data_IF_970482558919
#
_entry.id   IF_970482558919
#
_cell.length_a   1.000
_cell.length_b   1.000
_cell.length_c   1.000
_cell.angle_alpha   90.00
_cell.angle_beta   90.00
_cell.angle_gamma   90.00
#
_symmetry.space_group_name_H-M   'P 1'
#
loop_
_entity.id
_entity.type
_entity.pdbx_description
1 polymer ?
#
# COMPACT_ATOMS: atom_id res chain seq x y z
N UNK A 1 -3.30 13.45 -12.98
CA UNK A 1 -2.79 14.83 -12.83
C UNK A 1 -1.89 15.44 -13.60
N UNK A 2 -0.93 14.57 -13.32
CA UNK A 2 0.64 14.54 -13.65
C UNK A 2 1.00 14.00 -14.86
N UNK A 3 0.07 12.76 -15.14
CA UNK A 3 0.24 11.43 -15.72
C UNK A 3 1.41 11.04 -15.29
N UNK A 4 2.35 10.90 -14.65
CA UNK A 4 3.34 10.71 -13.86
C UNK A 4 3.20 10.42 -12.74
N UNK A 5 3.26 9.45 -12.07
CA UNK A 5 3.22 9.01 -10.79
C UNK A 5 4.53 9.38 -9.41
N UNK A 6 5.60 9.84 -10.13
CA UNK A 6 6.86 10.59 -9.67
C UNK A 6 6.92 12.59 -8.83
N UNK A 7 5.67 12.86 -9.76
CA UNK A 7 5.69 14.49 -9.12
C UNK A 7 4.86 14.40 -7.92
N UNK A 8 4.35 13.76 -7.16
CA UNK A 8 4.04 14.08 -5.84
C UNK A 8 4.39 12.79 -5.08
N UNK A 9 5.38 12.30 -4.86
CA UNK A 9 6.01 11.40 -4.42
C UNK A 9 7.27 12.33 -3.94
N UNK A 10 8.01 12.66 -5.07
CA UNK A 10 9.34 13.47 -5.01
C UNK A 10 8.68 14.85 -4.61
N UNK A 11 7.74 15.36 -4.58
CA UNK A 11 7.20 16.86 -4.00
C UNK A 11 6.24 17.16 -3.39
N UNK A 12 6.04 15.99 -2.08
CA UNK A 12 4.70 15.89 -1.51
C UNK A 12 4.38 17.43 -0.91
N UNK A 13 5.14 18.31 -0.65
CA UNK A 13 4.37 19.48 -0.30
C UNK A 13 3.63 20.80 -1.07
N UNK A 14 3.86 19.95 -2.23
CA UNK A 14 2.76 20.85 -3.51
C UNK A 14 1.60 20.21 -2.72
N UNK A 15 1.35 19.52 -2.31
CA UNK A 15 -0.43 19.19 -1.83
C UNK A 15 -0.63 20.22 -0.61
N UNK A 16 0.54 20.21 -0.23
CA UNK A 16 -0.17 21.79 1.13
C UNK A 16 -0.62 22.85 0.61
N UNK A 17 0.96 23.43 -0.44
CA UNK A 17 0.77 24.72 -0.77
C UNK A 17 0.50 25.42 -1.79
N UNK A 18 -0.39 24.25 -2.23
CA UNK A 18 -1.07 24.58 -4.04
C UNK A 18 -2.61 24.35 -3.94
N UNK A 19 -3.24 24.52 -5.67
CA UNK A 19 -4.79 23.55 -5.35
C UNK A 19 -4.81 22.71 -5.41
N UNK A 20 -3.51 21.83 -5.42
CA UNK A 20 -3.18 20.27 -4.74
C UNK A 20 -4.39 20.16 -4.13
N UNK A 21 -4.21 21.01 -2.70
CA UNK A 21 -4.77 20.38 -1.65
C UNK A 21 -6.34 20.00 -1.95
N UNK A 22 -6.85 21.03 -2.45
CA UNK A 22 -8.11 20.33 -3.00
C UNK A 22 -8.46 19.30 -4.11
N UNK A 23 -7.82 19.64 -5.18
CA UNK A 23 -7.50 18.27 -6.26
C UNK A 23 -7.54 17.10 -5.01
N UNK A 24 -6.27 16.89 -4.61
CA UNK A 24 -6.32 15.62 -3.62
C UNK A 24 -7.04 15.17 -2.92
N UNK A 25 -8.33 16.13 -2.27
CA UNK A 25 -9.37 15.77 -1.45
C UNK A 25 -10.31 15.68 -2.72
N UNK A 26 -10.53 15.52 -3.67
CA UNK A 26 -11.65 15.38 -4.51
C UNK A 26 -11.18 14.35 -5.27
N UNK A 27 -9.79 13.99 -5.27
CA UNK A 27 -9.55 12.70 -6.42
C UNK A 27 -9.57 11.52 -5.04
N UNK A 28 -9.20 11.94 -3.54
CA UNK A 28 -9.79 10.34 -2.88
C UNK A 28 -11.47 10.68 -2.47
N UNK A 29 -12.49 11.80 -2.86
CA UNK A 29 -13.36 11.91 -2.63
C UNK A 29 -14.21 10.97 -3.87
N UNK A 30 -13.87 11.14 -5.03
CA UNK A 30 -14.38 10.48 -6.23
C UNK A 30 -13.35 9.05 -6.17
N UNK A 31 -12.20 8.91 -6.15
CA UNK A 31 -11.52 7.83 -6.45
C UNK A 31 -11.65 6.30 -6.04
N UNK A 32 -12.37 5.07 -6.17
CA UNK A 32 -12.58 4.04 -5.31
C UNK A 32 -11.10 3.44 -4.56
N UNK A 33 -11.07 2.63 -4.04
CA UNK A 33 -10.23 2.27 -3.30
C UNK A 33 -10.20 0.51 -3.02
N UNK A 34 -10.55 -0.48 -3.63
CA UNK A 34 -11.30 -1.81 -3.18
C UNK A 34 -10.63 -2.23 -2.20
N UNK A 35 -10.69 -2.84 -0.86
CA UNK A 35 -12.45 -3.17 -1.16
C UNK A 35 -13.47 -1.81 -0.93
N UNK A 36 -13.14 -0.87 -0.71
CA UNK A 36 -13.82 0.33 -0.26
C UNK A 36 -14.54 1.06 -1.66
N UNK A 37 -15.36 0.86 -1.71
CA UNK A 37 -16.40 1.94 -2.58
C UNK A 37 -15.69 3.69 -2.70
N UNK A 38 -15.76 4.34 -3.66
CA UNK A 38 -15.41 6.01 -3.52
C UNK A 38 -16.72 6.35 -2.62
N UNK A 39 -16.48 7.62 -1.69
CA UNK A 39 -17.27 8.42 -0.84
C UNK A 39 -18.37 9.70 -1.91
N UNK A 40 -17.71 9.66 -3.19
CA UNK A 40 -18.90 9.89 -4.02
C UNK A 40 -19.94 8.82 -4.78
N UNK A 41 -19.38 7.64 -4.78
CA UNK A 41 -20.98 6.25 -4.94
C UNK A 41 -21.54 6.50 -4.08
N UNK A 42 -21.18 6.66 -2.83
CA UNK A 42 -21.63 6.31 -1.39
C UNK A 42 -23.00 7.77 -1.85
N UNK A 43 -22.61 8.77 -2.01
CA UNK A 43 -23.73 9.74 -1.70
C UNK A 43 -24.54 9.95 -2.99
N UNK A 44 -24.07 9.64 -4.06
CA UNK A 44 -24.83 10.05 -5.52
C UNK A 44 -25.88 8.73 -5.01
N UNK A 45 -25.52 7.81 -4.38
CA UNK A 45 -26.21 6.40 -4.64
C UNK A 45 -26.11 5.44 -5.84
N UNK A 46 -25.02 5.49 -6.53
CA UNK A 46 -24.87 4.56 -7.11
C UNK A 46 -24.05 3.01 -6.64
N UNK A 47 -23.22 3.66 -5.44
CA UNK A 47 -22.58 2.21 -4.96
C UNK A 47 -24.05 1.42 -4.43
N UNK A 48 -24.40 0.25 -4.87
CA UNK A 48 -25.59 -0.40 -4.23
C UNK A 48 -25.12 -1.44 -3.00
N UNK A 49 -25.09 -1.51 -2.12
CA UNK A 49 -24.34 -2.10 -0.74
C UNK A 49 -25.12 -3.51 -1.73
N UNK A 50 -24.44 -5.11 -1.31
CA UNK A 50 -24.74 -6.17 -1.66
C UNK A 50 -24.99 -6.84 0.14
N UNK A 51 -25.76 -7.78 0.27
CA UNK A 51 -25.90 -8.67 1.28
C UNK A 51 -24.52 -9.05 2.24
N UNK A 52 -23.86 -9.14 2.08
CA UNK A 52 -22.28 -8.75 2.79
C UNK A 52 -22.03 -7.50 3.00
N UNK A 53 -22.62 -6.72 2.56
CA UNK A 53 -22.10 -5.45 2.75
C UNK A 53 -23.11 -4.76 4.30
N UNK A 54 -24.44 -5.21 4.20
CA UNK A 54 -25.52 -5.09 4.80
C UNK A 54 -25.39 -5.64 5.94
N UNK A 55 -25.09 -7.22 6.27
CA UNK A 55 -24.23 -7.87 7.20
C UNK A 55 -23.04 -7.31 8.00
N UNK A 56 -22.61 -6.60 7.43
CA UNK A 56 -21.82 -5.90 8.36
C UNK A 56 -21.80 -4.27 8.21
N UNK A 57 -23.19 -3.75 8.09
CA UNK A 57 -23.76 -2.80 9.01
C UNK A 57 -23.14 -1.31 8.08
N UNK A 58 -22.74 -1.89 6.69
CA UNK A 58 -22.24 -1.01 5.69
C UNK A 58 -23.29 -0.52 4.94
N UNK A 59 -24.30 0.59 5.08
CA UNK A 59 -25.59 1.07 4.21
C UNK A 59 -25.84 2.04 3.87
N UNK A 60 -26.23 2.74 3.08
CA UNK A 60 -25.72 4.23 2.41
C UNK A 60 -26.28 5.08 3.34
N UNK A 61 -25.48 6.17 3.42
CA UNK A 61 -25.51 7.19 4.52
C UNK A 61 -24.04 7.86 4.74
N UNK A 62 -24.23 8.88 5.48
CA UNK A 62 -23.07 9.32 5.89
C UNK A 62 -21.98 8.89 6.44
N UNK A 63 -22.71 7.86 7.16
CA UNK A 63 -21.43 6.89 8.05
C UNK A 63 -20.39 6.01 7.48
N UNK A 64 -20.77 5.62 6.40
CA UNK A 64 -20.28 5.22 5.62
C UNK A 64 -19.25 5.38 5.04
N UNK A 65 -19.38 7.13 5.10
CA UNK A 65 -17.91 7.54 4.24
C UNK A 65 -16.60 7.82 5.35
N UNK A 66 -17.40 7.91 6.81
CA UNK A 66 -16.44 8.15 7.53
C UNK A 66 -16.12 6.54 7.97
N UNK A 67 -16.54 6.04 7.44
CA UNK A 67 -15.67 4.27 7.16
C UNK A 67 -14.43 4.07 6.06
N UNK A 68 -15.07 4.56 5.30
CA UNK A 68 -13.86 5.21 3.92
C UNK A 68 -12.55 5.82 4.18
N UNK A 69 -12.79 6.79 5.12
CA UNK A 69 -12.17 7.59 5.34
C UNK A 69 -11.13 7.12 6.81
N UNK A 70 -11.72 6.26 7.59
CA UNK A 70 -11.22 6.28 8.51
C UNK A 70 -11.50 5.08 9.61
N UNK A 71 -11.72 4.11 9.05
CA UNK A 71 -13.08 2.93 9.73
C UNK A 71 -11.98 2.51 10.14
N UNK A 72 -10.69 2.15 10.55
CA UNK A 72 -10.21 1.31 11.35
C UNK A 72 -9.98 1.66 12.33
N UNK A 73 -9.89 2.77 12.82
CA UNK A 73 -9.67 3.68 13.96
C UNK A 73 -11.21 4.44 14.92
N UNK A 74 -11.99 4.89 13.52
CA UNK A 74 -13.31 5.32 14.06
C UNK A 74 -14.43 4.85 14.45
N UNK A 75 -14.47 3.49 13.65
CA UNK A 75 -15.72 2.66 13.49
C UNK A 75 -15.92 1.33 13.99
N UNK A 76 -16.76 0.67 14.03
CA UNK A 76 -17.07 -0.70 14.31
C UNK A 76 -17.10 -0.82 16.25
N UNK A 77 -16.66 0.11 16.85
CA UNK A 77 -17.05 -0.05 18.45
C UNK A 77 -18.33 -0.06 18.52
N UNK A 78 -18.70 -0.26 19.75
CA UNK A 78 -20.34 -0.18 20.00
C UNK A 78 -21.11 1.00 20.16
N UNK A 79 -20.17 1.32 20.42
CA UNK A 79 -20.43 3.45 20.32
C UNK A 79 -20.07 4.25 19.69
N UNK A 80 -20.43 5.17 19.07
CA UNK A 80 -19.66 6.40 18.34
C UNK A 80 -19.04 6.93 18.93
N UNK A 81 -17.71 7.25 18.05
CA UNK A 81 -16.31 8.05 19.77
C UNK A 81 -16.37 9.53 18.92
N UNK A 82 -15.57 10.36 19.59
CA UNK A 82 -15.94 11.40 19.69
C UNK A 82 -15.69 11.84 17.85
N UNK A 83 -14.46 11.49 17.30
CA UNK A 83 -14.32 12.05 16.34
C UNK A 83 -15.09 11.98 14.98
N UNK A 84 -15.96 10.24 15.07
CA UNK A 84 -17.09 10.41 13.96
C UNK A 84 -17.85 11.33 14.81
N UNK A 85 -18.43 11.50 16.06
CA UNK A 85 -19.64 12.44 16.43
C UNK A 85 -19.01 13.79 16.23
N UNK A 86 -17.84 14.14 15.56
CA UNK A 86 -17.34 15.77 15.09
C UNK A 86 -17.60 15.89 13.82
N UNK A 87 -17.22 14.68 12.54
CA UNK A 87 -17.87 14.66 11.74
C UNK A 87 -19.16 14.93 11.42
N UNK A 88 -20.05 14.12 11.91
CA UNK A 88 -21.40 14.39 12.12
C UNK A 88 -22.02 15.64 12.31
N UNK A 89 -21.55 16.17 13.83
CA UNK A 89 -21.76 18.01 13.82
C UNK A 89 -21.40 18.49 12.43
N UNK A 90 -20.56 18.21 11.95
CA UNK A 90 -19.73 19.33 10.53
C UNK A 90 -20.80 18.98 9.37
N UNK A 91 -21.23 17.47 9.25
CA UNK A 91 -22.30 17.49 8.11
C UNK A 91 -23.33 17.96 8.73
N UNK A 92 -24.21 17.92 9.46
CA UNK A 92 -25.23 18.37 10.04
C UNK A 92 -25.26 19.99 9.54
N UNK A 93 -24.23 20.63 10.28
CA UNK A 93 -24.38 21.93 9.96
C UNK A 93 -23.78 22.49 8.56
N UNK A 94 -23.15 22.00 7.59
CA UNK A 94 -23.50 22.26 6.30
C UNK A 94 -24.71 21.81 5.94
N UNK A 95 -25.54 20.53 6.33
CA UNK A 95 -26.20 20.74 5.45
C UNK A 95 -27.75 22.20 6.06
N UNK A 96 -27.45 21.81 7.11
CA UNK A 96 -28.47 23.27 7.47
C UNK A 96 -27.93 24.73 6.61
N UNK A 97 -27.10 24.94 6.54
CA UNK A 97 -26.17 26.16 6.07
C UNK A 97 -26.74 26.24 4.15
N UNK A 98 -26.37 24.99 3.43
CA UNK A 98 -26.98 24.99 2.40
C UNK A 98 -28.33 24.66 2.07
N UNK A 99 -29.00 24.58 3.18
CA UNK A 99 -30.43 24.21 3.26
C UNK A 99 -30.68 22.72 2.28
N UNK A 100 -30.29 21.49 2.53
CA UNK A 100 -30.09 20.31 2.02
C UNK A 100 -30.76 19.69 3.47
N UNK A 101 -31.57 19.06 3.30
CA UNK A 101 -32.43 18.07 4.03
C UNK A 101 -31.43 17.03 4.43
N UNK A 102 -31.72 16.26 5.88
CA UNK A 102 -30.95 15.14 6.39
C UNK A 102 -32.50 14.24 6.56
N UNK A 103 -32.53 13.27 5.69
CA UNK A 103 -33.42 12.38 5.74
C UNK A 103 -33.09 11.45 7.25
N UNK A 104 -34.72 11.17 8.03
CA UNK A 104 -34.60 10.97 9.38
C UNK A 104 -33.68 9.79 9.35
N UNK A 105 -33.98 8.74 8.30
CA UNK A 105 -33.29 7.33 8.24
C UNK A 105 -32.24 7.14 7.70
N UNK A 106 -31.38 8.62 7.00
CA UNK A 106 -29.91 8.32 6.91
C UNK A 106 -29.01 7.84 7.91
N UNK A 107 -28.25 6.78 7.93
CA UNK A 107 -27.40 6.36 9.08
C UNK A 107 -25.79 7.25 8.88
N UNK A 108 -26.03 8.33 10.10
CA UNK A 108 -25.09 9.31 10.03
C UNK A 108 -23.28 8.87 10.59
N UNK A 109 -23.65 7.88 11.69
CA UNK A 109 -22.66 7.20 12.53
C UNK A 109 -21.84 5.95 11.96
N UNK A 110 -21.02 5.68 12.30
CA UNK A 110 -20.11 4.31 12.08
C UNK A 110 -19.97 2.80 12.85
N UNK A 111 -20.77 3.71 14.45
CA UNK A 111 -20.37 2.41 15.22
C UNK A 111 -21.00 0.82 15.01
N UNK A 112 -20.86 0.26 14.89
CA UNK A 112 -20.92 -1.29 14.71
C UNK A 112 -20.31 -1.94 13.39
N UNK A 113 -19.86 -0.88 12.21
CA UNK A 113 -19.83 -1.10 11.02
C UNK A 113 -18.60 -1.80 11.08
N UNK A 114 -18.43 -3.16 10.77
CA UNK A 114 -17.43 -3.89 10.38
C UNK A 114 -16.62 -2.96 9.07
N UNK A 115 -14.96 -3.46 9.01
CA UNK A 115 -14.80 -2.90 7.99
C UNK A 115 -14.88 -3.91 6.37
N UNK A 116 -14.73 -2.73 5.35
CA UNK A 116 -14.78 -3.09 3.90
C UNK A 116 -13.52 -4.64 3.89
N UNK A 117 -14.10 -5.84 2.86
CA UNK A 117 -13.66 -6.56 2.78
C UNK A 117 -13.85 -6.97 0.85
N UNK A 118 -12.86 -8.11 0.50
CA UNK A 118 -13.43 -8.50 -0.99
C UNK A 118 -14.65 -9.39 -0.75
N UNK A 119 -15.35 -9.36 -0.03
CA UNK A 119 -17.25 -9.83 -0.32
C UNK A 119 -17.69 -8.22 -0.88
N UNK A 120 -17.64 -7.61 -0.43
CA UNK A 120 -18.38 -6.14 -0.59
C UNK A 120 -18.43 -5.35 -1.46
N UNK A 121 -19.69 -4.97 -2.44
CA UNK A 121 -19.81 -4.16 -3.41
C UNK A 121 -18.85 -3.34 -4.03
N UNK A 122 -18.09 -3.17 -3.19
CA UNK A 122 -16.78 -1.90 -3.31
C UNK A 122 -15.85 -2.53 -3.48
N UNK A 123 -15.45 -3.80 -3.62
CA UNK A 123 -14.42 -4.51 -4.02
C UNK A 123 -14.24 -4.82 -5.53
N UNK A 124 -14.11 -3.80 -6.20
CA UNK A 124 -14.53 -3.22 -7.56
C UNK A 124 -12.64 -3.72 -8.23
N UNK A 125 -12.52 -4.79 -9.37
CA UNK A 125 -11.27 -5.41 -9.95
C UNK A 125 -11.09 -3.88 -10.85
N UNK A 126 -10.14 -2.60 -10.49
CA UNK A 126 -10.32 -1.91 -11.07
C UNK A 126 -8.25 -1.75 -11.45
N UNK A 127 -7.80 -2.72 -11.07
CA UNK A 127 -5.96 -2.99 -11.91
C UNK A 127 -6.23 -4.18 -12.68
N UNK A 128 -4.98 -3.86 -13.37
CA UNK A 128 -4.34 -4.71 -14.24
C UNK A 128 -3.39 -5.78 -13.80
N UNK A 129 -3.23 -6.79 -13.21
CA UNK A 129 -2.31 -7.59 -13.00
C UNK A 129 -2.18 -8.95 -14.05
N UNK A 130 -0.53 -9.41 -13.70
CA UNK A 130 -0.33 -10.48 -14.68
C UNK A 130 -1.64 -11.53 -14.81
N UNK A 131 -1.65 -12.36 -15.67
CA UNK A 131 -2.40 -13.78 -15.55
C UNK A 131 -1.79 -14.54 -15.38
N UNK A 132 -1.88 -15.32 -14.07
CA UNK A 132 -1.20 -16.85 -13.81
C UNK A 132 -1.76 -17.83 -14.75
N UNK A 133 -2.80 -17.62 -15.35
CA UNK A 133 -3.07 -18.41 -16.29
C UNK A 133 -2.79 -19.40 -17.04
N UNK A 134 -2.92 -20.89 -17.64
CA UNK A 134 -2.18 -21.73 -18.31
C UNK A 134 -3.22 -21.59 -20.17
N UNK A 135 -2.36 -21.43 -21.09
CA UNK A 135 -2.88 -21.29 -22.51
C UNK A 135 -2.15 -22.51 -23.40
N UNK A 136 -2.83 -23.47 -23.82
CA UNK A 136 -2.39 -24.08 -24.77
C UNK A 136 -1.50 -23.53 -26.18
N UNK A 137 -2.23 -22.05 -26.53
CA UNK A 137 -1.73 -21.68 -27.45
C UNK A 137 -0.20 -21.06 -27.43
N UNK A 138 -0.12 -20.89 -26.63
CA UNK A 138 1.42 -20.07 -26.23
C UNK A 138 2.84 -20.93 -26.33
N UNK A 139 4.04 -20.72 -26.78
CA UNK A 139 4.67 -21.78 -26.60
C UNK A 139 5.32 -21.71 -25.36
N UNK A 140 5.22 -20.87 -24.10
CA UNK A 140 5.69 -21.01 -22.84
C UNK A 140 4.42 -21.70 -22.06
N UNK A 141 3.32 -21.92 -22.61
CA UNK A 141 1.89 -22.48 -21.78
C UNK A 141 1.56 -21.12 -20.65
N UNK A 142 2.24 -19.69 -21.14
CA UNK A 142 1.40 -18.83 -20.41
C UNK A 142 -0.08 -17.97 -20.76
N UNK A 143 -0.94 -17.30 -20.47
CA UNK A 143 -1.76 -16.61 -21.30
C UNK A 143 -0.67 -15.56 -21.72
N UNK A 144 0.06 -14.49 -21.58
CA UNK A 144 0.18 -13.22 -22.16
C UNK A 144 -0.53 -12.52 -21.74
N UNK A 145 -1.63 -12.40 -20.74
CA UNK A 145 -2.33 -11.28 -20.79
C UNK A 145 -2.16 -10.67 -19.39
N UNK A 146 -3.14 -9.51 -19.33
CA UNK A 146 -2.92 -9.11 -18.02
C UNK A 146 -4.81 -9.20 -17.19
N UNK A 147 -5.46 -9.27 -16.36
CA UNK A 147 -6.29 -9.52 -16.00
C UNK A 147 -7.19 -8.65 -15.00
N UNK A 148 -8.03 -8.38 -14.34
CA UNK A 148 -8.62 -7.35 -13.33
C UNK A 148 -8.39 -7.96 -12.36
N UNK A 149 -7.94 -7.39 -10.89
CA UNK A 149 -7.25 -7.20 -9.67
C UNK A 149 -8.38 -5.99 -8.58
N UNK A 150 -8.54 -6.99 -7.33
CA UNK A 150 -8.94 -5.61 -6.60
C UNK A 150 -7.84 -4.88 -5.53
N UNK A 151 -6.20 -5.32 -5.71
CA UNK A 151 -5.43 -4.34 -5.24
C UNK A 151 -4.68 -3.53 -5.86
N UNK A 152 -4.10 -2.42 -5.66
CA UNK A 152 -3.37 -1.47 -6.30
C UNK A 152 -2.21 -1.61 -7.09
N UNK A 153 -2.23 -1.82 -8.43
CA UNK A 153 -0.91 -1.41 -9.14
C UNK A 153 -0.52 -0.85 -9.94
N UNK A 154 0.32 -0.47 -10.71
CA UNK A 154 1.19 0.40 -11.59
C UNK A 154 -0.20 0.48 -12.89
N UNK A 155 -0.87 -0.12 -12.68
CA UNK A 155 -1.85 -0.33 -14.20
C UNK A 155 -3.21 -0.13 -13.65
N UNK A 156 -3.90 1.23 -14.08
CA UNK A 156 -5.36 1.41 -14.19
C UNK A 156 -6.40 0.82 -15.19
N UNK A 157 -7.06 0.45 -14.77
CA UNK A 157 -8.32 0.27 -15.43
C UNK A 157 -8.99 1.22 -16.25
N UNK A 158 -8.87 2.50 -15.30
CA UNK A 158 -9.31 3.78 -15.91
C UNK A 158 -8.27 4.29 -16.67
N UNK A 159 -6.96 4.15 -17.42
CA UNK A 159 -6.38 4.90 -17.86
C UNK A 159 -6.29 3.69 -19.01
N UNK A 160 -6.68 4.86 -20.47
CA UNK A 160 -6.36 3.67 -22.05
C UNK A 160 -4.60 3.90 -21.64
N UNK A 161 -4.70 2.33 -22.38
CA UNK A 161 -3.25 1.90 -22.29
C UNK A 161 -2.22 1.19 -21.44
N UNK A 162 -2.86 1.34 -20.50
CA UNK A 162 -2.25 1.01 -19.08
C UNK A 162 -2.32 -0.61 -19.63
N UNK A 163 -3.55 -1.15 -19.93
CA UNK A 163 -3.29 -3.07 -20.15
C UNK A 163 -1.92 -3.14 -20.97
N UNK A 164 -2.03 -2.26 -21.95
CA UNK A 164 -0.84 -2.59 -22.94
C UNK A 164 0.58 -2.58 -22.41
N UNK A 165 0.41 -1.53 -21.31
CA UNK A 165 1.43 -1.45 -20.43
C UNK A 165 1.58 -2.50 -19.93
N UNK A 166 0.59 -3.06 -19.12
CA UNK A 166 1.01 -4.40 -18.47
C UNK A 166 1.42 -5.44 -18.77
N UNK A 167 1.11 -5.53 -20.04
CA UNK A 167 1.33 -6.91 -20.83
C UNK A 167 2.71 -6.77 -21.07
N UNK A 168 3.10 -5.58 -21.72
CA UNK A 168 4.56 -5.10 -22.21
C UNK A 168 5.55 -5.17 -20.98
N UNK A 169 4.84 -5.17 -19.55
CA UNK A 169 6.04 -4.80 -18.36
C UNK A 169 6.08 -6.41 -18.28
N UNK A 170 5.26 -7.13 -17.98
CA UNK A 170 5.57 -8.70 -17.76
C UNK A 170 6.19 -9.61 -18.73
N UNK A 171 5.75 -9.44 -20.02
CA UNK A 171 6.01 -10.25 -21.08
C UNK A 171 7.22 -9.93 -21.75
N UNK A 172 7.43 -8.83 -21.88
CA UNK A 172 8.60 -8.35 -23.19
C UNK A 172 8.06 -8.38 -24.71
N UNK A 173 6.99 -7.90 -24.62
CA UNK A 173 6.13 -8.72 -26.09
C UNK A 173 6.02 -7.17 -26.55
N UNK A 174 5.93 -7.45 -28.19
CA UNK A 174 5.79 -6.21 -29.49
C UNK A 174 4.48 -6.30 -29.48
N UNK A 175 3.43 -5.48 -28.70
CA UNK A 175 2.41 -5.38 -29.26
C UNK A 175 2.07 -4.92 -30.44
N UNK A 176 1.23 -5.32 -31.90
CA UNK A 176 0.95 -5.35 -32.68
C UNK A 176 -0.30 -5.42 -33.24
N UNK A 177 -0.83 -4.06 -33.59
CA UNK A 177 -2.50 -3.84 -33.39
C UNK A 177 -3.17 -4.76 -34.86
N UNK A 178 -4.09 -4.97 -34.98
CA UNK A 178 -5.49 -5.29 -36.39
C UNK A 178 -5.17 -5.11 -37.37
N UNK A 179 -4.40 -4.10 -37.64
CA UNK A 179 -3.72 -3.71 -38.90
C UNK A 179 -1.87 -3.47 -39.13
N UNK A 180 -1.58 -4.59 -38.76
CA UNK A 180 0.04 -5.00 -38.10
C UNK A 180 0.65 -3.67 -37.74
N UNK A 181 0.06 -2.74 -37.66
CA UNK A 181 0.90 -1.42 -36.99
C UNK A 181 1.56 -2.09 -35.17
N UNK A 182 3.19 -1.95 -35.46
CA UNK A 182 3.02 -2.36 -33.81
C UNK A 182 3.63 -0.82 -33.10
N UNK A 183 2.87 -1.15 -32.16
CA UNK A 183 2.79 0.27 -30.80
C UNK A 183 4.09 0.78 -30.72
N UNK A 184 4.83 1.53 -31.58
CA UNK A 184 6.07 2.12 -31.05
C UNK A 184 5.72 3.69 -31.90
N UNK A 185 5.53 4.32 -30.42
CA UNK A 185 5.71 5.85 -30.27
C UNK A 185 4.41 6.21 -29.15
N UNK A 186 5.29 7.14 -28.27
CA UNK A 186 4.41 7.46 -27.21
C UNK A 186 3.78 8.27 -28.05
N UNK A 187 2.04 8.55 -28.03
CA UNK A 187 1.16 9.76 -28.24
C UNK A 187 1.64 10.33 -27.18
N UNK A 188 2.45 11.50 -27.54
CA UNK A 188 2.64 13.06 -26.42
C UNK A 188 1.19 13.40 -27.08
N UNK A 189 0.36 13.47 -25.42
CA UNK A 189 -0.39 14.14 -25.50
C UNK A 189 -0.35 15.29 -26.17
N UNK A 190 -1.10 16.11 -27.62
CA UNK A 190 -0.83 17.30 -27.99
C UNK A 190 -1.24 18.36 -27.05
N UNK A 191 -0.01 19.38 -27.12
CA UNK A 191 -0.12 20.62 -26.26
C UNK A 191 -1.71 21.35 -26.41
N UNK A 192 -1.81 21.13 -25.06
CA UNK A 192 -3.05 21.93 -24.67
C UNK A 192 -3.32 23.32 -24.85
N UNK A 193 -4.12 23.98 -25.66
CA UNK A 193 -4.24 25.38 -26.59
C UNK A 193 -3.80 26.51 -24.79
N UNK A 194 -2.61 26.85 -24.52
CA UNK A 194 -2.53 28.10 -23.46
C UNK A 194 -3.76 28.88 -24.09
N UNK A 195 -3.78 29.13 -22.46
CA UNK A 195 -4.90 30.42 -22.86
C UNK A 195 -4.14 31.44 -22.87
N UNK A 196 -5.03 32.56 -24.51
CA UNK A 196 -4.10 33.52 -24.23
C UNK A 196 -4.39 34.91 -23.97
N UNK A 197 -3.65 35.15 -23.14
CA UNK A 197 -3.92 36.56 -21.95
C UNK A 197 -4.10 38.02 -23.25
N UNK A 198 -5.59 38.49 -23.76
CA UNK A 198 -5.49 39.70 -23.68
C UNK A 198 -5.20 40.72 -23.51
N UNK A 199 -3.90 41.05 -23.65
CA UNK A 199 -3.31 42.48 -23.82
C UNK A 199 -1.84 42.10 -23.87
N UNK A 200 -1.32 42.90 -25.25
CA UNK A 200 -0.35 44.01 -25.52
C UNK A 200 -0.46 44.24 -27.30
N UNK A 201 -0.98 45.10 -27.39
CA UNK A 201 -0.80 45.89 -28.41
C UNK A 201 0.13 46.87 -28.70
N UNK A 202 1.20 46.73 -29.27
CA UNK A 202 2.18 47.18 -30.13
C UNK A 202 3.28 47.43 -29.27
N UNK A 203 4.50 46.50 -29.95
CA UNK A 203 5.55 47.81 -30.00
C UNK A 203 6.66 46.81 -31.07
N UNK A 204 7.05 47.95 -32.03
CA UNK A 204 7.99 47.59 -32.98
C UNK A 204 9.40 47.33 -33.05
N UNK A 205 9.53 46.26 -33.59
CA UNK A 205 10.74 45.79 -33.59
C UNK A 205 11.79 46.69 -34.25
N UNK A 206 13.48 46.71 -33.21
CA UNK A 206 14.73 47.05 -34.25
C UNK A 206 15.81 45.69 -34.03
N UNK A 207 15.74 45.58 -35.42
CA UNK A 207 16.55 44.08 -35.83
C UNK A 207 18.09 44.99 -35.06
N UNK A 208 18.28 43.76 -34.19
CA UNK A 208 19.56 43.85 -33.66
C UNK A 208 21.36 43.65 -34.41
N UNK A 209 22.00 44.52 -34.38
CA UNK A 209 23.28 43.93 -35.45
C UNK A 209 23.82 42.85 -34.67
N UNK A 210 24.19 41.81 -36.09
CA UNK A 210 25.47 40.76 -35.88
C UNK A 210 26.83 41.06 -35.17
N UNK A 211 27.04 40.95 -34.16
CA UNK A 211 28.52 41.02 -33.29
C UNK A 211 28.23 40.99 -32.08
N UNK A 212 27.73 40.09 -31.19
CA UNK A 212 28.13 39.89 -30.14
C UNK A 212 28.23 38.08 -29.60
N UNK A 213 29.46 38.10 -29.04
CA UNK A 213 30.24 36.76 -28.42
C UNK A 213 28.70 36.11 -28.21
N UNK A 214 29.08 34.61 -27.99
CA UNK A 214 28.13 34.03 -27.59
C UNK A 214 28.06 34.14 -26.51
N UNK A 215 26.86 33.44 -25.36
CA UNK A 215 27.52 33.80 -24.20
C UNK A 215 27.70 32.16 -24.03
N UNK A 216 28.48 31.95 -22.51
CA UNK A 216 29.71 31.12 -22.73
C UNK A 216 28.53 30.05 -21.51
N UNK A 217 28.09 28.71 -22.28
CA UNK A 217 27.75 27.96 -21.74
C UNK A 217 28.12 27.23 -20.32
N UNK A 218 28.11 28.05 -19.55
CA UNK A 218 28.69 27.08 -17.95
C UNK A 218 27.48 26.94 -17.62
N UNK A 219 26.44 25.59 -18.27
CA UNK A 219 25.23 24.66 -17.36
C UNK A 219 26.24 24.21 -16.44
N UNK A 220 25.91 24.51 -14.73
CA UNK A 220 26.78 24.04 -13.54
C UNK A 220 26.96 22.55 -13.62
N UNK A 221 27.46 21.98 -13.90
CA UNK A 221 27.40 20.38 -13.21
C UNK A 221 26.62 19.88 -12.44
N UNK A 222 26.10 18.39 -12.92
CA UNK A 222 24.84 18.24 -12.09
C UNK A 222 25.13 18.05 -10.54
N UNK A 223 24.56 18.67 -9.04
CA UNK A 223 24.82 18.20 -8.05
C UNK A 223 24.46 17.11 -7.51
N UNK A 224 25.84 15.79 -7.12
CA UNK A 224 24.85 15.01 -6.46
C UNK A 224 24.56 14.98 -5.32
N UNK A 225 23.46 14.05 -4.70
CA UNK A 225 22.96 14.25 -3.60
C UNK A 225 22.72 12.73 -2.92
N UNK A 226 23.00 12.70 -1.84
CA UNK A 226 23.19 11.26 -0.79
C UNK A 226 22.18 10.51 -1.17
N UNK A 227 22.15 9.19 -0.99
CA UNK A 227 20.63 8.59 -1.15
C UNK A 227 20.03 8.53 0.46
N UNK A 228 18.57 8.23 -0.17
CA UNK A 228 18.14 7.81 1.22
C UNK A 228 17.75 6.56 1.54
N UNK A 229 18.36 5.45 2.52
CA UNK A 229 18.37 4.77 2.96
C UNK A 229 17.54 4.51 4.06
N UNK A 230 16.79 2.83 3.56
CA UNK A 230 15.06 2.77 3.88
C UNK A 230 15.18 1.25 4.63
N UNK A 231 14.72 0.40 5.70
CA UNK A 231 14.63 -0.62 6.28
C UNK A 231 13.43 -1.16 6.33
N UNK A 232 12.74 -2.75 6.13
CA UNK A 232 11.84 -2.82 6.03
C UNK A 232 12.52 -4.12 6.65
N UNK A 233 11.52 -5.13 7.88
CA UNK A 233 11.75 -5.99 8.71
C UNK A 233 10.78 -6.61 9.43
N UNK A 234 10.59 -7.59 10.61
CA UNK A 234 10.28 -8.34 11.02
C UNK A 234 8.94 -7.34 11.94
N UNK A 235 8.24 -7.62 12.13
CA UNK A 235 7.61 -6.42 12.83
C UNK A 235 7.01 -7.33 14.52
N UNK A 236 7.69 -6.65 15.75
CA UNK A 236 8.03 -7.43 16.95
C UNK A 236 9.10 -8.18 17.33
N UNK A 237 9.04 -9.05 18.26
CA UNK A 237 10.11 -9.89 18.70
C UNK A 237 10.04 -11.36 17.83
N UNK A 238 11.60 -11.29 17.97
CA UNK A 238 11.82 -13.13 16.98
C UNK A 238 12.25 -13.57 17.98
N UNK A 239 12.14 -15.05 17.97
CA UNK A 239 12.59 -15.94 19.19
C UNK A 239 14.08 -16.22 18.33
N UNK A 240 15.05 -16.31 19.52
CA UNK A 240 16.64 -16.80 19.44
C UNK A 240 16.91 -17.79 18.77
N UNK A 241 17.85 -17.46 17.45
CA UNK A 241 18.21 -18.73 16.40
C UNK A 241 17.15 -19.15 15.28
N UNK A 242 16.20 -18.21 15.65
CA UNK A 242 14.98 -18.00 14.06
C UNK A 242 15.77 -16.73 12.52
N UNK A 243 15.21 -17.73 11.73
CA UNK A 243 16.29 -16.80 10.59
C UNK A 243 14.82 -15.19 10.57
N UNK A 244 16.11 -14.13 10.02
CA UNK A 244 15.35 -13.31 10.31
C UNK A 244 15.84 -12.69 8.58
N UNK A 245 14.75 -11.69 7.90
CA UNK A 245 15.13 -11.36 6.37
C UNK A 245 14.96 -9.68 6.64
N UNK A 246 15.52 -8.65 5.86
CA UNK A 246 15.35 -7.17 6.20
C UNK A 246 16.02 -6.87 5.00
N UNK A 247 15.38 -6.22 4.38
CA UNK A 247 15.01 -5.60 3.29
C UNK A 247 15.46 -4.16 2.55
N UNK A 248 16.43 -3.37 2.14
CA UNK A 248 16.48 -2.26 1.85
C UNK A 248 16.24 -1.67 0.40
N UNK A 249 15.49 -2.53 -0.25
CA UNK A 249 14.76 -2.34 -1.98
C UNK A 249 14.11 -0.80 -1.86
N UNK A 250 13.40 -0.31 -0.65
CA UNK A 250 12.61 0.27 -0.75
C UNK A 250 14.23 2.12 -0.32
N UNK A 251 15.20 1.70 -0.41
CA UNK A 251 15.99 2.12 -0.56
C UNK A 251 16.00 3.17 -1.59
N UNK A 252 16.53 4.33 -2.52
CA UNK A 252 16.38 5.34 -3.30
C UNK A 252 17.38 6.37 -3.39
N UNK A 253 17.82 6.97 -4.60
CA UNK A 253 19.07 8.26 -4.99
C UNK A 253 18.31 8.94 -5.74
N UNK A 254 18.19 10.15 -5.74
CA UNK A 254 17.96 11.42 -6.39
C UNK A 254 17.84 11.29 -7.77
N UNK A 255 19.27 10.65 -7.62
CA UNK A 255 19.87 11.21 -9.11
C UNK A 255 20.15 9.86 -9.88
N UNK A 256 19.45 9.26 -9.47
CA UNK A 256 19.47 7.61 -10.06
C UNK A 256 20.46 6.88 -10.07
N UNK A 257 21.95 6.93 -9.53
CA UNK A 257 22.42 6.48 -9.25
C UNK A 257 22.57 4.93 -8.52
N UNK A 258 24.09 4.30 -9.63
CA UNK A 258 23.75 2.69 -8.78
C UNK A 258 23.76 2.74 -7.19
N UNK A 259 23.35 2.25 -6.11
CA UNK A 259 23.09 1.71 -5.19
C UNK A 259 23.89 0.45 -4.57
N UNK A 260 25.08 0.86 -3.72
CA UNK A 260 25.76 -0.31 -2.47
C UNK A 260 25.14 -0.12 -1.31
N UNK A 261 24.69 -1.44 -0.96
CA UNK A 261 24.19 -1.61 0.28
C UNK A 261 25.73 -2.00 1.09
N UNK A 262 25.32 -1.76 2.42
CA UNK A 262 26.39 -2.27 3.66
C UNK A 262 25.85 -2.23 4.68
N UNK A 263 25.84 -3.67 5.73
CA UNK A 263 24.20 -4.00 6.81
C UNK A 263 25.63 -4.14 7.76
N UNK A 264 25.99 -3.59 8.86
CA UNK A 264 26.05 -3.98 10.21
C UNK A 264 25.05 -4.17 11.12
N UNK A 265 25.87 -5.78 10.90
CA UNK A 265 24.96 -6.95 11.96
C UNK A 265 25.09 -6.68 13.77
N UNK A 266 24.53 -6.89 14.00
CA UNK A 266 24.38 -6.95 15.82
C UNK A 266 25.56 -7.12 16.74
N UNK A 267 26.37 -7.97 15.92
CA UNK A 267 28.03 -8.93 16.41
C UNK A 267 28.70 -7.97 15.70
N UNK A 268 28.92 -6.51 14.70
CA UNK A 268 29.51 -6.05 14.20
C UNK A 268 29.93 -6.55 13.07
N UNK A 269 29.72 -7.43 12.42
CA UNK A 269 29.92 -7.89 11.18
C UNK A 269 29.34 -7.47 9.94
N UNK A 270 30.31 -7.22 9.03
CA UNK A 270 29.90 -6.31 7.61
C UNK A 270 29.11 -7.01 6.26
N UNK A 271 28.38 -6.85 5.77
CA UNK A 271 27.95 -7.77 4.34
C UNK A 271 27.62 -6.44 3.73
N UNK A 272 28.46 -6.66 2.18
CA UNK A 272 28.12 -5.28 1.73
C UNK A 272 28.01 -6.02 0.07
N UNK A 273 27.20 -5.29 -0.91
CA UNK A 273 26.88 -5.33 -2.10
C UNK A 273 25.77 -4.55 -2.94
N UNK A 274 26.05 -4.32 -4.25
CA UNK A 274 24.93 -3.89 -4.69
C UNK A 274 23.80 -5.34 -5.10
N UNK A 275 24.18 -5.93 -4.86
CA UNK A 275 23.36 -7.36 -4.49
C UNK A 275 22.63 -7.67 -3.58
N UNK A 276 23.15 -7.15 -2.53
CA UNK A 276 22.58 -6.94 -1.26
C UNK A 276 21.18 -5.68 -0.79
N UNK A 277 20.75 -5.20 -1.48
CA UNK A 277 19.48 -5.28 -1.10
C UNK A 277 18.52 -6.04 -0.03
N UNK A 278 18.65 -6.79 -0.23
CA UNK A 278 17.97 -8.07 0.68
C UNK A 278 18.97 -8.90 1.40
N UNK A 279 19.16 -9.10 3.04
CA UNK A 279 19.62 -10.04 3.80
C UNK A 279 19.01 -11.01 4.65
N UNK A 280 19.74 -11.95 5.10
CA UNK A 280 19.17 -13.10 5.68
C UNK A 280 20.24 -13.65 6.89
N UNK A 281 19.88 -13.60 8.01
CA UNK A 281 20.80 -14.16 8.87
C UNK A 281 19.71 -14.64 10.11
N UNK A 282 20.54 -15.92 11.02
CA UNK A 282 19.82 -16.03 12.09
C UNK A 282 19.68 -14.85 13.43
N UNK A 283 18.56 -15.09 14.27
CA UNK A 283 18.85 -14.04 15.62
C UNK A 283 19.65 -14.90 16.39
N UNK A 284 20.51 -13.41 17.07
CA UNK A 284 21.73 -14.34 18.37
C UNK A 284 20.95 -14.83 19.00
N UNK A 285 21.34 -15.72 19.39
CA UNK A 285 20.83 -16.38 21.32
C UNK A 285 20.93 -15.80 22.31
N UNK A 286 19.83 -15.36 23.08
CA UNK A 286 19.71 -14.18 24.24
C UNK A 286 19.07 -15.42 25.35
N UNK A 287 19.38 -15.29 26.37
CA UNK A 287 18.86 -15.70 27.20
C UNK A 287 17.56 -14.77 28.27
N UNK A 288 17.43 -13.62 27.89
CA UNK A 288 16.16 -12.71 28.15
C UNK A 288 16.04 -11.81 26.85
N UNK A 289 15.08 -11.60 26.89
CA UNK A 289 14.26 -10.35 25.73
C UNK A 289 15.55 -9.26 25.56
N UNK A 290 16.53 -8.91 24.18
CA UNK A 290 17.31 -8.35 24.14
C UNK A 290 16.64 -7.37 22.74
N UNK A 291 17.54 -6.18 22.44
CA UNK A 291 17.36 -5.55 21.62
C UNK A 291 18.82 -4.88 20.97
N UNK A 292 18.77 -5.35 19.10
CA UNK A 292 19.57 -5.17 18.64
C UNK A 292 19.62 -4.27 17.82
N UNK A 293 20.49 -3.11 17.31
CA UNK A 293 20.89 -2.01 16.60
C UNK A 293 21.21 -2.61 15.43
N UNK A 294 20.74 -2.55 13.90
CA UNK A 294 21.40 -3.16 12.93
C UNK A 294 21.29 -1.67 11.62
N UNK A 295 22.69 -1.26 11.04
CA UNK A 295 22.90 0.11 10.26
C UNK A 295 22.66 -0.83 9.36
N UNK A 296 21.93 0.08 8.17
CA UNK A 296 22.17 -0.16 6.62
C UNK A 296 22.91 1.65 6.48
N UNK A 297 23.65 0.92 5.67
CA UNK A 297 24.45 2.41 5.00
C UNK A 297 24.25 1.97 3.58
N UNK A 298 24.06 3.40 2.82
CA UNK A 298 23.49 2.88 1.56
C UNK A 298 24.14 3.84 0.42
N UNK A 299 25.06 3.70 -0.44
CA UNK A 299 25.73 4.61 -0.83
C UNK A 299 25.75 4.80 -3.01
N UNK A 300 25.70 5.74 -3.18
CA UNK A 300 25.84 5.97 -4.55
C UNK A 300 26.90 5.52 -5.53
N UNK A 301 28.09 6.13 -4.55
CA UNK A 301 29.48 5.45 -4.81
C UNK A 301 30.52 6.95 -4.78
N UNK A 302 29.53 8.37 -4.32
CA UNK A 302 30.44 9.75 -3.93
C UNK A 302 29.57 10.26 -2.48
N UNK A 303 28.43 9.62 -2.49
CA UNK A 303 27.81 10.06 -0.98
C UNK A 303 27.02 8.95 -0.39
N UNK A 304 26.53 8.85 0.52
CA UNK A 304 25.89 8.25 1.54
C UNK A 304 25.16 8.59 2.81
N UNK A 305 24.22 7.93 2.88
CA UNK A 305 23.37 7.70 4.04
C UNK A 305 23.12 6.89 4.91
N UNK A 306 23.12 6.47 6.18
CA UNK A 306 22.45 5.38 7.26
C UNK A 306 21.73 5.63 8.14
N UNK A 307 20.93 4.56 7.93
CA UNK A 307 19.31 4.30 9.01
C UNK A 307 19.61 2.85 9.81
N UNK A 308 18.69 2.56 11.03
CA UNK A 308 19.30 2.15 11.79
C UNK A 308 17.72 1.37 12.21
N UNK A 309 17.72 -0.16 12.15
CA UNK A 309 17.15 -0.83 12.19
C UNK A 309 17.12 -1.86 13.75
N UNK A 310 16.08 -1.93 15.03
CA UNK A 310 15.88 -2.03 15.83
C UNK A 310 15.44 -3.95 16.17
N UNK A 311 15.88 -5.05 15.68
CA UNK A 311 15.86 -5.95 16.72
C UNK A 311 15.58 -6.60 17.59
N UNK A 312 14.18 -6.78 17.55
CA UNK A 312 13.84 -7.61 19.08
C UNK A 312 14.08 -8.70 19.64
N UNK A 313 14.90 -9.61 20.34
CA UNK A 313 14.95 -10.89 19.68
C UNK A 313 14.69 -11.69 21.31
N UNK A 314 13.54 -12.50 21.74
CA UNK A 314 13.17 -13.02 22.88
C UNK A 314 14.10 -14.74 23.13
N UNK A 315 14.62 -15.07 24.09
CA UNK A 315 15.12 -16.32 24.45
C UNK A 315 14.08 -17.64 24.05
N UNK A 316 15.00 -18.16 23.38
CA UNK A 316 14.61 -19.92 23.04
C UNK A 316 14.18 -20.44 24.28
N UNK A 317 12.98 -21.08 24.02
CA UNK A 317 11.98 -21.47 25.51
C UNK A 317 12.65 -23.06 25.13
N UNK A 318 13.38 -23.25 26.47
CA UNK A 318 13.72 -24.73 26.99
C UNK A 318 12.94 -25.41 27.09
N UNK A 319 11.84 -26.61 26.92
CA UNK A 319 11.23 -27.15 26.94
C UNK A 319 11.23 -28.75 26.88
N UNK A 320 11.88 -29.29 28.26
CA UNK A 320 12.26 -30.59 28.27
C UNK A 320 10.51 -31.23 27.91
N UNK A 321 10.61 -32.39 27.48
CA UNK A 321 9.33 -32.79 27.22
C UNK A 321 8.60 -33.65 27.48
N UNK A 322 7.05 -33.05 27.24
CA UNK A 322 6.32 -34.42 27.64
C UNK A 322 5.51 -34.26 26.46
N UNK A 323 5.16 -35.36 26.17
CA UNK A 323 3.85 -36.13 24.57
C UNK A 323 2.40 -35.51 25.69
N UNK A 324 1.98 -34.63 25.36
CA UNK A 324 0.90 -33.72 25.66
C UNK A 324 -0.08 -34.14 24.28
N UNK A 325 -1.08 -34.96 24.28
CA UNK A 325 -2.35 -34.98 23.30
C UNK A 325 -2.90 -33.34 23.59
N UNK A 326 -2.50 -32.25 22.62
CA UNK A 326 -3.06 -30.91 22.60
C UNK A 326 -4.46 -31.24 22.09
N UNK A 327 -5.23 -30.63 23.01
CA UNK A 327 -6.57 -30.38 22.65
C UNK A 327 -6.73 -30.11 21.01
N UNK A 328 -8.06 -30.55 20.63
CA UNK A 328 -8.28 -30.58 19.17
C UNK A 328 -9.03 -29.21 19.03
N UNK A 329 -8.53 -28.48 17.62
CA UNK A 329 -9.10 -27.03 17.83
C UNK A 329 -10.78 -26.89 17.87
N UNK A 330 -11.71 -26.45 18.55
CA UNK A 330 -12.68 -26.24 18.17
C UNK A 330 -13.05 -24.65 18.95
N UNK A 331 -14.07 -24.63 17.29
CA UNK A 331 -14.77 -22.57 17.52
C UNK A 331 -16.00 -22.26 18.81
N UNK A 332 -16.16 -23.46 19.49
CA UNK A 332 -16.96 -23.46 20.74
C UNK A 332 -15.69 -23.10 21.93
N UNK A 333 -14.57 -23.72 22.11
CA UNK A 333 -13.62 -23.45 23.07
C UNK A 333 -12.98 -22.28 22.91
N UNK A 334 -12.93 -21.10 24.07
CA UNK A 334 -12.06 -20.41 24.37
C UNK A 334 -10.43 -20.21 24.56
N UNK A 335 -9.58 -20.30 23.76
CA UNK A 335 -8.26 -19.81 23.83
C UNK A 335 -7.53 -18.83 24.21
N UNK A 336 -6.76 -18.94 24.92
CA UNK A 336 -6.02 -17.61 26.08
C UNK A 336 -4.73 -17.67 24.63
N UNK A 337 -3.83 -16.29 24.88
CA UNK A 337 -2.37 -16.47 24.81
C UNK A 337 -1.85 -17.79 24.70
N UNK A 338 -1.39 -17.84 24.24
CA UNK A 338 0.00 -19.21 24.23
C UNK A 338 -0.74 -20.16 23.90
N UNK A 339 -1.46 -21.07 24.50
CA UNK A 339 -1.91 -22.01 23.90
C UNK A 339 -2.57 -22.59 23.02
N UNK A 340 -1.63 -24.25 22.93
CA UNK A 340 -1.67 -24.77 21.67
C UNK A 340 -2.60 -26.14 21.13
N UNK A 341 -2.98 -25.72 20.51
CA UNK A 341 -4.23 -26.87 19.59
C UNK A 341 -3.61 -27.69 18.51
N UNK A 342 -4.58 -28.90 18.36
CA UNK A 342 -4.25 -29.38 17.11
C UNK A 342 -5.36 -29.27 16.36
N UNK A 343 -5.23 -28.79 15.27
CA UNK A 343 -5.83 -28.67 13.84
C UNK A 343 -5.50 -29.84 12.84
N UNK A 344 -6.35 -30.91 12.13
CA UNK A 344 -6.30 -31.22 11.56
C UNK A 344 -4.70 -32.31 11.47
N UNK A 345 -4.08 -32.43 12.38
CA UNK A 345 -2.99 -33.56 12.52
C UNK A 345 -2.15 -32.72 12.50
N UNK A 346 -1.93 -31.17 12.70
CA UNK A 346 -0.70 -30.11 12.72
C UNK A 346 -1.31 -29.33 14.27
N UNK A 347 -0.13 -28.71 14.95
CA UNK A 347 0.08 -27.73 15.68
C UNK A 347 -0.01 -26.72 16.00
N UNK A 348 -0.73 -25.94 16.57
CA UNK A 348 -1.06 -24.62 16.34
C UNK A 348 -1.01 -23.48 17.82
N UNK A 349 -0.14 -22.64 17.72
CA UNK A 349 0.00 -21.73 19.17
C UNK A 349 -0.80 -20.37 19.36
N UNK A 350 -1.82 -20.08 19.69
CA UNK A 350 -2.52 -18.88 19.94
C UNK A 350 -1.50 -17.79 20.24
N UNK A 351 -1.97 -16.63 19.51
CA UNK A 351 -0.59 -15.90 19.40
C UNK A 351 -1.04 -14.93 20.35
N UNK A 352 0.21 -14.04 21.20
CA UNK A 352 0.08 -13.32 22.50
C UNK A 352 -1.00 -12.02 21.81
N UNK A 353 -1.27 -11.00 22.69
CA UNK A 353 -1.95 -9.77 22.88
C UNK A 353 -1.08 -9.07 21.67
N UNK A 354 -1.88 -8.13 20.81
CA UNK A 354 -3.30 -7.84 20.80
C UNK A 354 -3.58 -9.03 19.98
N UNK A 355 -2.96 -9.89 19.39
CA UNK A 355 -3.63 -11.10 18.20
C UNK A 355 -4.41 -12.40 18.95
N UNK A 356 -4.18 -12.40 20.14
CA UNK A 356 -5.26 -13.72 21.21
C UNK A 356 -6.63 -13.00 21.35
N UNK A 357 -6.96 -12.09 20.74
CA UNK A 357 -8.42 -12.15 20.81
C UNK A 357 -8.83 -13.06 19.06
N UNK A 358 -7.83 -12.96 17.97
CA UNK A 358 -8.53 -14.13 17.02
C UNK A 358 -8.38 -15.13 16.84
N UNK A 359 -7.59 -15.50 17.86
CA UNK A 359 -7.62 -17.21 18.50
C UNK A 359 -9.50 -17.89 19.00
N UNK A 360 -10.45 -16.88 19.27
CA UNK A 360 -11.63 -16.95 19.25
C UNK A 360 -12.61 -16.62 19.04
N UNK A 361 -12.12 -15.78 17.50
CA UNK A 361 -13.13 -15.04 16.49
C UNK A 361 -12.84 -15.52 14.80
N UNK A 362 -14.19 -15.98 14.66
CA UNK A 362 -14.15 -15.71 12.71
C UNK A 362 -13.64 -17.22 12.73
N UNK A 363 -14.02 -18.43 13.13
CA UNK A 363 -13.20 -19.61 12.23
C UNK A 363 -13.01 -19.31 10.68
N UNK A 364 -13.66 -18.99 9.86
CA UNK A 364 -13.52 -19.03 8.79
C UNK A 364 -11.93 -18.18 8.40
N UNK A 365 -11.89 -17.44 8.75
CA UNK A 365 -10.21 -16.53 8.71
C UNK A 365 -9.48 -17.01 9.60
N UNK A 366 -9.72 -17.37 10.99
CA UNK A 366 -8.57 -17.48 12.28
C UNK A 366 -8.71 -19.00 12.67
N UNK A 367 -9.41 -20.10 11.83
CA UNK A 367 -9.34 -21.57 12.04
C UNK A 367 -7.36 -21.80 12.04
N UNK A 368 -7.36 -22.60 13.16
CA UNK A 368 -5.60 -22.73 12.50
C UNK A 368 -5.43 -23.48 11.58
N UNK A 369 -4.53 -23.09 10.59
CA UNK A 369 -4.06 -24.20 9.28
C UNK A 369 -5.41 -24.37 8.21
N UNK A 370 -5.99 -23.60 8.78
CA UNK A 370 -7.15 -23.73 7.24
C UNK A 370 -7.71 -22.24 6.91
N UNK A 371 -8.11 -21.40 7.88
CA UNK A 371 -8.86 -20.07 8.01
C UNK A 371 -7.52 -19.02 6.60
N UNK A 372 -8.29 -17.93 5.95
CA UNK A 372 -8.00 -17.49 5.02
C UNK A 372 -6.79 -16.33 5.64
N UNK A 373 -6.95 -16.23 7.19
CA UNK A 373 -5.84 -15.55 7.79
C UNK A 373 -5.62 -16.30 9.03
N UNK A 374 -5.83 -17.43 9.00
CA UNK A 374 -4.86 -17.85 10.17
C UNK A 374 -3.75 -17.97 11.07
N UNK A 375 -2.82 -17.41 10.31
CA UNK A 375 -1.33 -17.02 10.41
C UNK A 375 -1.61 -15.52 11.27
N UNK A 376 -2.22 -14.88 11.52
CA UNK A 376 -3.01 -13.58 12.18
C UNK A 376 -2.90 -14.13 13.39
N UNK A 377 -3.88 -15.67 14.00
CA UNK A 377 -4.32 -15.63 15.45
C UNK A 377 -3.56 -16.61 15.63
N UNK A 378 -2.91 -17.72 14.91
CA UNK A 378 -2.18 -18.90 15.31
C UNK A 378 -1.10 -18.73 14.88
N UNK A 379 0.20 -19.37 15.60
CA UNK A 379 1.38 -19.63 15.03
C UNK A 379 1.32 -20.90 14.22
N UNK A 380 2.20 -21.95 13.87
CA UNK A 380 2.24 -22.77 13.23
C UNK A 380 3.49 -22.90 14.25
N UNK A 381 3.51 -24.40 14.72
CA UNK A 381 4.08 -25.01 15.40
C UNK A 381 5.48 -26.26 15.04
#
# INVERSE_FOLDING_TARGET
MYGDVRVLLDKPELVADTWLNLASAIFFFAYPQPPKPSMLQVIDGTWQPNDHDKANGLVPGFGVTTQIINGGVECGGPTEIAQSQNRIKYYKEFANYLKVPVPSNEVLGCANMKQFDEGGAGALKIYWEQDWGWSADTPSGQTYSCQLVGYQTPFSAFKEGDYTKCVKHYFNVNVVGEDGTSDGGSVTPAPTPTPVDPTDEGNTTPVPDDNTPAPDDTTPAPVNHAPVAKIAGPVGAVEAGKSVSLNASGSTDEDGNHLTYTWTAPNGQTVSGDDKAIITFNAPEVAAATQYPINLTVSDGELSSTTTYTLNVQAKQTNGGQTGTYPTWTSKTKWKAGDIVNNRGQLFQCKPYPYSGWCNNAPSYYEPGKGIAWQDAWTAL
#
